data_IF_390001738484
#
_entry.id   IF_390001738484
#
_cell.length_a   1.000
_cell.length_b   1.000
_cell.length_c   1.000
_cell.angle_alpha   90.00
_cell.angle_beta   90.00
_cell.angle_gamma   90.00
#
_symmetry.space_group_name_H-M   'P 1'
#
loop_
_entity.id
_entity.type
_entity.pdbx_description
1 polymer ?
#
# COMPACT_ATOMS: atom_id res chain seq x y z
N UNK A 1 29.79 56.73 16.74
CA UNK A 1 29.70 55.18 17.36
C UNK A 1 29.12 54.75 15.74
N UNK A 2 29.65 53.82 14.92
CA UNK A 2 29.52 53.08 13.38
C UNK A 2 28.83 52.42 14.48
N UNK A 3 27.03 52.25 13.96
CA UNK A 3 26.33 50.54 13.78
C UNK A 3 26.67 50.00 13.20
N UNK A 4 27.60 49.04 12.94
CA UNK A 4 27.70 47.95 11.97
C UNK A 4 26.62 47.43 11.87
N UNK A 5 25.89 46.33 13.35
CA UNK A 5 24.84 45.66 13.51
C UNK A 5 23.36 45.84 12.88
N UNK A 6 23.57 47.01 12.66
CA UNK A 6 22.10 47.66 12.18
C UNK A 6 21.67 47.26 10.71
N UNK A 7 23.33 47.73 10.14
CA UNK A 7 23.18 47.30 9.17
C UNK A 7 23.54 45.84 8.49
N UNK A 8 24.06 44.79 9.05
CA UNK A 8 24.02 43.60 9.11
C UNK A 8 22.31 43.27 9.41
N UNK A 9 21.78 43.33 10.50
CA UNK A 9 20.09 43.20 11.01
C UNK A 9 19.45 43.42 9.75
N UNK A 10 19.83 44.52 8.74
CA UNK A 10 18.81 45.13 7.70
C UNK A 10 19.27 43.85 6.41
N UNK A 11 20.39 43.89 6.22
CA UNK A 11 20.67 42.81 5.41
C UNK A 11 19.93 41.33 5.30
N UNK A 12 20.26 40.74 6.87
CA UNK A 12 19.47 39.85 7.03
C UNK A 12 17.98 39.90 6.67
N UNK A 13 17.07 41.10 7.49
CA UNK A 13 15.64 41.09 6.61
C UNK A 13 15.35 40.54 5.29
N UNK A 14 16.59 41.71 4.60
CA UNK A 14 16.31 41.69 3.15
C UNK A 14 16.06 40.43 2.83
N UNK A 15 17.08 39.45 3.39
CA UNK A 15 17.31 38.26 2.50
C UNK A 15 16.93 37.40 3.17
N UNK A 16 16.59 36.93 4.55
CA UNK A 16 14.82 36.12 4.89
C UNK A 16 13.86 36.92 4.32
N UNK A 17 13.15 38.04 3.90
CA UNK A 17 12.27 38.30 3.04
C UNK A 17 12.06 37.85 1.45
N UNK A 18 13.25 37.86 0.80
CA UNK A 18 13.54 37.37 -0.24
C UNK A 18 13.45 35.80 0.00
N UNK A 19 14.24 35.07 0.37
CA UNK A 19 13.66 33.55 0.81
C UNK A 19 12.07 33.09 0.86
N UNK A 20 11.76 33.66 1.57
CA UNK A 20 10.22 33.58 2.35
C UNK A 20 9.61 34.15 0.82
N UNK A 21 9.84 35.17 0.67
CA UNK A 21 8.76 34.97 -1.02
C UNK A 21 8.76 34.32 -1.99
N UNK A 22 10.52 33.56 -2.33
CA UNK A 22 10.66 32.88 -3.10
C UNK A 22 10.21 31.02 -2.87
N UNK A 23 10.14 31.01 -1.66
CA UNK A 23 9.49 30.01 -1.33
C UNK A 23 7.78 29.86 -1.50
N UNK A 24 7.51 30.97 -0.81
CA UNK A 24 5.77 30.76 -1.20
C UNK A 24 5.83 31.01 -2.12
N UNK A 25 6.61 31.82 -3.62
CA UNK A 25 5.93 31.48 -4.86
C UNK A 25 6.46 29.97 -5.67
N UNK A 26 7.07 29.32 -5.13
CA UNK A 26 7.18 27.71 -4.99
C UNK A 26 5.91 27.23 -5.15
N UNK A 27 5.89 27.41 -3.81
CA UNK A 27 4.21 26.21 -2.99
C UNK A 27 2.98 26.84 -3.49
N UNK A 28 2.90 27.99 -3.76
CA UNK A 28 1.99 28.57 -4.66
C UNK A 28 1.50 28.10 -6.24
N UNK A 29 2.82 27.95 -6.98
CA UNK A 29 2.79 27.28 -7.99
C UNK A 29 2.27 25.84 -7.95
N UNK A 30 2.67 24.76 -7.02
CA UNK A 30 2.62 23.57 -6.88
C UNK A 30 1.50 23.19 -5.87
N UNK A 31 1.18 24.38 -5.67
CA UNK A 31 -1.06 24.56 -5.41
C UNK A 31 -1.41 24.39 -6.64
N UNK A 32 -1.25 25.21 -7.18
CA UNK A 32 -2.37 25.39 -8.46
C UNK A 32 -1.90 24.59 -9.59
N UNK A 33 -0.78 24.00 -9.50
CA UNK A 33 -0.44 22.31 -10.42
C UNK A 33 -1.22 21.37 -9.84
N UNK A 34 -1.28 20.89 -8.46
CA UNK A 34 -1.99 19.82 -7.60
C UNK A 34 -3.50 20.80 -8.20
N UNK A 35 -3.91 21.55 -8.05
CA UNK A 35 -5.63 21.74 -8.34
C UNK A 35 -6.15 21.91 -9.48
N UNK A 36 -4.84 21.98 -10.50
CA UNK A 36 -5.55 21.84 -12.07
C UNK A 36 -5.18 20.48 -12.56
N UNK A 37 -4.64 19.38 -11.90
CA UNK A 37 -4.66 17.75 -11.80
C UNK A 37 -6.20 17.38 -11.22
N UNK A 38 -5.93 18.25 -9.62
CA UNK A 38 -7.24 17.45 -9.26
C UNK A 38 -8.77 17.69 -10.37
N UNK A 39 -8.65 18.87 -10.51
CA UNK A 39 -10.02 19.25 -11.28
C UNK A 39 -10.31 18.65 -12.63
N UNK A 40 -9.19 18.41 -13.24
CA UNK A 40 -8.65 17.15 -14.53
C UNK A 40 -9.25 15.97 -14.32
N UNK A 41 -9.00 15.41 -13.10
CA UNK A 41 -9.22 14.04 -12.69
C UNK A 41 -10.55 14.10 -12.34
N UNK A 42 -11.39 15.12 -11.51
CA UNK A 42 -12.21 15.01 -11.39
C UNK A 42 -13.29 15.07 -12.64
N UNK A 43 -13.04 15.54 -13.69
CA UNK A 43 -13.75 16.05 -14.67
C UNK A 43 -13.57 14.47 -15.88
N UNK A 44 -12.70 13.54 -15.38
CA UNK A 44 -12.53 12.63 -16.52
C UNK A 44 -13.50 11.17 -16.12
N UNK A 45 -13.77 11.01 -17.05
CA UNK A 45 -15.40 10.26 -17.73
C UNK A 45 -14.91 8.81 -17.24
N UNK A 46 -15.95 7.72 -16.83
CA UNK A 46 -16.17 6.44 -16.73
C UNK A 46 -15.02 5.75 -17.92
N UNK A 47 -14.26 4.75 -17.43
CA UNK A 47 -13.84 4.11 -18.41
C UNK A 47 -14.14 2.72 -18.27
N UNK A 48 -13.74 1.71 -18.73
CA UNK A 48 -13.58 -0.13 -18.41
C UNK A 48 -12.38 -0.19 -17.65
N UNK A 49 -13.27 -1.18 -16.50
CA UNK A 49 -12.47 -1.72 -15.65
C UNK A 49 -11.80 -3.47 -15.92
N UNK A 50 -12.21 -3.47 -16.89
CA UNK A 50 -12.07 -4.98 -17.35
C UNK A 50 -10.44 -5.63 -17.14
N UNK A 51 -9.58 -4.68 -17.60
CA UNK A 51 -7.84 -5.18 -18.21
C UNK A 51 -7.23 -4.89 -16.73
N UNK A 52 -7.85 -4.62 -15.59
CA UNK A 52 -7.07 -4.31 -13.94
C UNK A 52 -6.58 -5.57 -14.00
N UNK A 53 -5.57 -5.78 -13.18
CA UNK A 53 -4.74 -6.70 -12.92
C UNK A 53 -4.86 -7.55 -11.58
N UNK A 54 -6.31 -7.83 -11.97
CA UNK A 54 -7.01 -8.65 -10.43
C UNK A 54 -6.36 -10.21 -10.09
N UNK A 55 -5.95 -9.91 -8.57
CA UNK A 55 -5.64 -10.58 -7.80
C UNK A 55 -6.79 -12.12 -7.76
N UNK A 56 -6.36 -13.09 -7.84
CA UNK A 56 -6.80 -14.52 -7.76
C UNK A 56 -5.95 -15.22 -7.01
N UNK A 57 -6.36 -15.99 -5.33
CA UNK A 57 -6.19 -16.98 -4.83
C UNK A 57 -6.12 -18.08 -5.38
N UNK A 58 -4.65 -18.02 -5.25
CA UNK A 58 -4.27 -19.66 -5.76
C UNK A 58 -4.78 -20.83 -4.20
N UNK A 59 -5.53 -21.39 -4.22
CA UNK A 59 -5.89 -22.27 -3.06
C UNK A 59 -5.21 -23.29 -3.36
N UNK A 60 -5.12 -24.18 -4.75
CA UNK A 60 -4.06 -25.32 -4.90
C UNK A 60 -2.20 -24.75 -4.56
N UNK A 61 -2.18 -23.67 -4.33
CA UNK A 61 -0.77 -23.80 -3.62
C UNK A 61 -0.47 -23.32 -2.36
N UNK A 62 -1.72 -22.77 -2.03
CA UNK A 62 -1.60 -22.32 -0.55
C UNK A 62 -2.48 -23.64 0.45
N UNK A 63 -1.63 -24.45 1.38
CA UNK A 63 -1.42 -25.11 2.06
C UNK A 63 -2.51 -25.13 3.62
N UNK A 64 -3.74 -25.22 2.32
CA UNK A 64 -4.65 -25.43 3.27
C UNK A 64 -5.81 -26.34 4.36
N UNK A 65 -4.87 -27.45 4.21
CA UNK A 65 -4.96 -28.97 4.54
C UNK A 65 -4.11 -29.13 5.62
N UNK A 66 -3.39 -27.99 5.82
CA UNK A 66 -2.26 -28.01 6.86
C UNK A 66 -2.89 -26.78 8.10
N UNK A 67 -3.45 -28.10 9.41
CA UNK A 67 -3.92 -27.22 10.74
C UNK A 67 -5.29 -27.02 10.08
N UNK A 68 -5.90 -28.15 9.41
CA UNK A 68 -7.65 -27.64 8.92
C UNK A 68 -8.38 -27.83 10.28
N UNK A 69 -8.14 -28.62 11.02
CA UNK A 69 -9.18 -28.90 12.21
C UNK A 69 -8.77 -27.45 13.65
N UNK A 70 -7.58 -27.01 13.04
CA UNK A 70 -7.59 -25.66 14.31
C UNK A 70 -8.68 -24.45 13.82
N UNK A 71 -9.41 -24.47 15.26
CA UNK A 71 -10.36 -23.26 15.12
C UNK A 71 -9.83 -21.39 14.61
N UNK A 72 -8.50 -21.41 14.62
CA UNK A 72 -7.92 -20.44 14.34
C UNK A 72 -7.61 -19.67 12.94
N UNK A 73 -7.49 -21.04 12.44
CA UNK A 73 -6.90 -21.29 10.94
C UNK A 73 -8.14 -21.54 9.99
N UNK A 74 -9.20 -22.09 10.77
CA UNK A 74 -10.69 -22.73 10.11
C UNK A 74 -11.11 -21.09 9.90
N UNK A 75 -10.88 -19.89 10.78
CA UNK A 75 -11.54 -18.49 10.92
C UNK A 75 -10.93 -18.24 9.39
N UNK A 76 -9.26 -18.50 9.41
CA UNK A 76 -8.18 -16.99 8.49
C UNK A 76 -8.74 -17.92 6.87
N UNK A 77 -8.98 -19.32 6.53
CA UNK A 77 -9.41 -19.83 5.67
C UNK A 77 -10.78 -19.76 4.87
N UNK A 78 -11.53 -19.39 6.04
CA UNK A 78 -12.78 -18.92 5.26
C UNK A 78 -12.73 -17.87 5.15
N UNK A 79 -12.35 -16.66 5.46
CA UNK A 79 -12.00 -14.79 5.39
C UNK A 79 -11.31 -15.22 3.89
N UNK A 80 -10.42 -15.92 3.83
CA UNK A 80 -9.67 -16.33 2.44
C UNK A 80 -10.69 -16.60 1.13
N UNK A 81 -11.59 -17.55 1.52
CA UNK A 81 -12.89 -18.19 0.59
C UNK A 81 -14.02 -17.11 0.36
N UNK A 82 -13.95 -16.38 1.51
CA UNK A 82 -14.91 -15.00 1.33
C UNK A 82 -14.55 -14.02 0.43
N UNK A 83 -13.08 -13.92 0.60
CA UNK A 83 -11.92 -12.87 -0.47
C UNK A 83 -11.76 -12.87 -1.90
N UNK A 84 -11.85 -14.31 -1.94
CA UNK A 84 -12.29 -15.00 -3.49
C UNK A 84 -13.27 -14.76 -4.59
N UNK A 85 -14.37 -14.61 -3.77
CA UNK A 85 -15.40 -14.13 -4.08
C UNK A 85 -15.34 -12.50 -5.11
N UNK A 86 -14.78 -11.14 -4.13
CA UNK A 86 -14.21 -10.28 -4.30
C UNK A 86 -13.33 -10.13 -5.53
N UNK A 87 -13.52 -8.86 -6.25
CA UNK A 87 -12.43 -8.09 -6.91
C UNK A 87 -11.17 -7.59 -5.87
N UNK A 88 -9.89 -7.92 -6.29
CA UNK A 88 -8.91 -7.21 -5.68
C UNK A 88 -7.93 -6.75 -6.63
N UNK A 89 -7.49 -5.46 -6.32
CA UNK A 89 -6.19 -5.15 -7.10
C UNK A 89 -5.54 -4.42 -5.88
N UNK A 90 -4.24 -4.46 -6.49
CA UNK A 90 -2.77 -3.65 -5.85
C UNK A 90 -3.11 -2.29 -6.38
N UNK A 91 -3.34 -1.34 -5.75
CA UNK A 91 -3.03 -0.13 -6.23
C UNK A 91 -2.11 0.77 -5.54
N UNK A 92 -0.89 0.10 -4.64
CA UNK A 92 0.12 0.78 -3.76
C UNK A 92 1.25 1.76 -4.64
N UNK A 93 1.19 2.74 -4.12
CA UNK A 93 1.48 3.99 -5.03
C UNK A 93 1.24 4.46 -5.67
N UNK A 94 -0.21 4.77 -5.70
CA UNK A 94 -0.93 5.37 -6.67
C UNK A 94 -2.23 6.18 -5.58
N UNK A 95 -1.84 7.28 -6.14
CA UNK A 95 -3.02 8.17 -5.42
C UNK A 95 -4.57 8.41 -5.65
N UNK A 96 -5.46 8.60 -5.01
CA UNK A 96 -6.92 8.80 -5.62
C UNK A 96 -7.07 9.74 -6.64
N UNK A 97 -6.09 10.69 -7.30
CA UNK A 97 -6.03 11.88 -8.26
C UNK A 97 -5.69 10.93 -9.38
N UNK A 98 -4.40 10.04 -8.89
CA UNK A 98 -3.86 9.39 -10.82
C UNK A 98 -5.14 8.27 -11.12
N UNK A 99 -5.73 7.59 -9.88
CA UNK A 99 -6.80 6.52 -10.33
C UNK A 99 -7.77 7.17 -10.77
N UNK A 100 -7.89 8.64 -10.87
CA UNK A 100 -9.28 8.86 -11.03
C UNK A 100 -8.78 9.18 -12.90
N UNK A 101 -7.71 9.84 -13.22
CA UNK A 101 -7.21 10.03 -14.70
C UNK A 101 -7.23 8.86 -14.99
N UNK A 102 -6.93 8.15 -14.59
CA UNK A 102 -6.22 6.60 -15.46
C UNK A 102 -7.40 5.68 -15.75
N UNK A 103 -8.56 5.65 -14.50
CA UNK A 103 -10.27 4.83 -14.98
C UNK A 103 -11.36 6.13 -14.42
N UNK A 104 -11.32 6.90 -14.58
CA UNK A 104 -12.41 7.95 -14.36
C UNK A 104 -13.07 7.86 -12.90
N UNK A 105 -13.15 9.69 -12.91
CA UNK A 105 -13.92 9.88 -11.63
C UNK A 105 -15.06 9.16 -10.91
N UNK A 106 -16.06 8.40 -11.95
CA UNK A 106 -17.25 7.96 -11.30
C UNK A 106 -16.58 6.55 -10.93
N UNK A 107 -15.79 5.68 -11.36
CA UNK A 107 -14.76 4.73 -10.85
C UNK A 107 -14.83 4.35 -9.48
N UNK A 108 -14.50 5.58 -8.48
CA UNK A 108 -13.06 5.69 -7.65
C UNK A 108 -13.27 4.91 -5.93
N UNK A 109 -14.58 5.50 -6.27
CA UNK A 109 -15.54 4.14 -4.73
C UNK A 109 -15.36 2.76 -4.87
N UNK A 110 -15.33 2.30 -6.52
CA UNK A 110 -15.52 0.92 -7.14
C UNK A 110 -13.81 0.56 -6.40
N UNK A 111 -12.45 1.36 -7.07
CA UNK A 111 -11.84 0.85 -7.12
C UNK A 111 -10.90 1.30 -5.77
N UNK A 112 -11.64 1.69 -4.71
CA UNK A 112 -11.36 1.97 -2.96
C UNK A 112 -11.73 0.87 -2.74
N UNK A 113 -12.88 0.10 -3.46
CA UNK A 113 -13.18 -1.54 -2.79
C UNK A 113 -12.27 -2.34 -3.25
N UNK A 114 -11.60 -2.49 -4.37
CA UNK A 114 -11.09 -3.43 -4.61
C UNK A 114 -9.58 -3.19 -4.15
N UNK A 115 -9.17 -2.03 -3.76
CA UNK A 115 -7.73 -2.25 -3.01
C UNK A 115 -7.88 -2.07 -1.33
N UNK A 116 -9.19 -2.13 -0.94
CA UNK A 116 -9.36 -2.70 0.68
C UNK A 116 -9.43 -4.21 0.57
N UNK A 117 -10.03 -4.72 -0.26
CA UNK A 117 -10.32 -5.85 -0.38
C UNK A 117 -8.92 -6.75 -0.84
N UNK A 118 -8.24 -6.07 -1.57
CA UNK A 118 -6.44 -6.46 -1.50
C UNK A 118 -5.93 -6.14 -0.13
N UNK A 119 -5.99 -4.80 0.28
CA UNK A 119 -5.14 -4.72 1.83
C UNK A 119 -5.61 -5.75 3.21
N UNK A 120 -7.49 -6.01 2.98
CA UNK A 120 -7.44 -7.57 3.83
C UNK A 120 -6.77 -8.87 3.54
N UNK A 121 -6.62 -9.19 2.33
CA UNK A 121 -5.93 -10.63 1.62
C UNK A 121 -4.55 -10.32 2.88
N UNK A 122 -4.06 -9.21 2.59
CA UNK A 122 -2.60 -8.87 3.18
C UNK A 122 -2.41 -9.04 4.24
N UNK A 123 -3.24 -8.18 4.81
CA UNK A 123 -3.96 -8.79 6.36
C UNK A 123 -3.70 -10.33 6.41
N UNK A 124 -4.50 -11.10 6.04
CA UNK A 124 -5.31 -12.54 6.50
C UNK A 124 -3.73 -13.33 6.41
N UNK A 125 -2.97 -13.30 5.17
CA UNK A 125 -2.09 -14.27 4.63
C UNK A 125 -1.23 -13.63 5.65
N UNK A 126 -0.75 -12.19 6.36
CA UNK A 126 0.31 -12.10 7.12
C UNK A 126 0.20 -12.45 8.60
N UNK A 127 -1.41 -12.43 8.95
CA UNK A 127 -2.15 -13.24 10.42
C UNK A 127 -1.52 -14.81 10.37
N UNK A 128 -2.20 -15.71 8.52
CA UNK A 128 -2.37 -16.91 8.52
C UNK A 128 -0.94 -17.33 8.57
N UNK A 129 0.18 -16.61 8.08
CA UNK A 129 2.06 -16.61 7.91
C UNK A 129 2.55 -16.84 9.84
N UNK A 130 2.14 -15.71 10.53
CA UNK A 130 2.23 -15.61 11.70
C UNK A 130 1.72 -16.74 12.43
N UNK A 131 0.71 -17.31 12.34
CA UNK A 131 -0.24 -18.46 13.16
C UNK A 131 0.21 -19.74 13.27
N UNK A 132 1.02 -20.14 11.74
CA UNK A 132 1.52 -21.19 11.04
C UNK A 132 3.26 -21.23 11.92
N UNK A 133 3.87 -20.17 11.80
CA UNK A 133 4.92 -20.19 12.61
C UNK A 133 5.12 -20.22 13.97
N UNK A 134 3.90 -19.90 14.59
CA UNK A 134 3.94 -20.42 16.04
C UNK A 134 3.27 -21.47 16.50
N UNK A 135 2.48 -22.62 15.24
CA UNK A 135 2.34 -23.68 15.91
C UNK A 135 3.44 -24.31 15.35
N UNK A 136 4.81 -24.06 14.59
CA UNK A 136 5.60 -24.57 14.28
C UNK A 136 5.66 -25.28 12.50
N UNK A 137 4.56 -24.46 11.79
CA UNK A 137 4.39 -25.25 10.60
C UNK A 137 5.22 -24.10 9.48
N UNK A 138 6.60 -24.39 9.68
CA UNK A 138 7.04 -23.21 9.14
C UNK A 138 7.53 -23.51 7.43
N UNK A 139 7.56 -24.26 6.75
CA UNK A 139 7.30 -24.80 5.46
C UNK A 139 6.17 -24.09 4.93
N UNK A 140 4.96 -24.39 5.67
CA UNK A 140 3.80 -24.34 5.43
C UNK A 140 3.62 -22.46 5.29
N UNK A 141 3.81 -21.85 6.56
CA UNK A 141 3.94 -20.26 6.62
C UNK A 141 5.23 -19.77 5.61
N UNK A 142 6.07 -20.27 5.04
CA UNK A 142 6.80 -19.90 3.94
C UNK A 142 6.21 -19.67 3.08
N UNK A 143 5.40 -20.74 2.07
CA UNK A 143 4.43 -21.05 1.46
C UNK A 143 3.62 -19.76 1.15
N UNK A 144 2.69 -19.53 2.27
CA UNK A 144 1.84 -18.41 2.77
C UNK A 144 2.93 -16.51 2.56
N UNK A 145 3.92 -16.34 3.29
CA UNK A 145 4.46 -15.81 3.18
C UNK A 145 4.96 -14.98 1.83
N UNK A 146 5.57 -16.19 1.23
CA UNK A 146 6.03 -16.24 -0.21
C UNK A 146 5.28 -15.57 -1.44
N UNK A 147 3.97 -16.21 -1.34
CA UNK A 147 2.58 -15.62 -1.96
C UNK A 147 2.03 -14.48 -1.13
N UNK A 148 2.25 -13.75 -0.09
CA UNK A 148 2.14 -12.22 0.26
C UNK A 148 2.85 -11.94 -0.46
N UNK A 149 4.34 -11.69 -0.82
CA UNK A 149 4.81 -10.95 -1.52
C UNK A 149 5.02 -11.11 -2.69
N UNK A 150 4.77 -11.94 -3.27
CA UNK A 150 4.72 -12.28 -5.16
C UNK A 150 3.56 -11.45 -5.52
N UNK A 151 2.68 -11.08 -4.48
CA UNK A 151 1.00 -10.32 -4.85
C UNK A 151 1.00 -8.57 -4.52
N UNK A 152 2.56 -8.67 -3.88
CA UNK A 152 3.13 -7.22 -3.38
C UNK A 152 2.45 -6.63 -2.08
N UNK A 153 2.26 -7.51 -0.76
CA UNK A 153 2.72 -7.18 0.40
C UNK A 153 3.62 -6.04 0.39
N UNK A 154 3.47 -4.93 1.41
CA UNK A 154 4.15 -4.10 1.99
C UNK A 154 4.21 -3.73 3.68
N UNK A 155 3.36 -5.09 4.24
CA UNK A 155 3.57 -5.30 5.06
C UNK A 155 4.84 -5.62 6.05
N UNK A 156 6.01 -4.63 6.07
CA UNK A 156 7.41 -5.11 6.79
C UNK A 156 7.28 -6.36 8.19
N UNK A 157 6.05 -7.13 8.29
CA UNK A 157 6.28 -7.99 9.13
C UNK A 157 6.21 -9.52 8.36
N UNK A 158 5.31 -9.22 7.20
CA UNK A 158 5.64 -10.13 6.28
C UNK A 158 6.87 -10.65 5.88
N UNK A 159 7.64 -9.52 5.29
CA UNK A 159 9.05 -9.71 4.70
C UNK A 159 10.07 -9.87 5.62
N UNK A 160 9.96 -9.76 7.10
CA UNK A 160 10.63 -9.68 8.59
C UNK A 160 10.53 -11.59 9.02
N UNK A 161 9.50 -11.48 8.38
CA UNK A 161 8.72 -13.83 8.88
C UNK A 161 9.75 -14.14 7.69
N UNK A 162 9.65 -14.22 6.81
CA UNK A 162 9.77 -14.52 5.75
C UNK A 162 11.65 -14.44 5.40
N UNK A 163 12.48 -13.35 5.45
CA UNK A 163 13.82 -13.77 6.00
C UNK A 163 14.11 -13.84 7.04
N UNK A 164 13.63 -14.46 8.38
CA UNK A 164 14.22 -15.46 9.66
C UNK A 164 14.15 -16.57 8.91
N UNK A 165 12.98 -17.10 7.89
CA UNK A 165 12.55 -18.46 8.04
C UNK A 165 13.76 -19.01 6.55
N UNK A 166 14.37 -17.70 5.69
CA UNK A 166 15.54 -18.08 5.04
C UNK A 166 16.63 -18.08 5.81
N UNK A 167 16.97 -17.54 6.69
CA UNK A 167 18.13 -17.29 7.25
C UNK A 167 18.57 -18.66 8.13
N UNK A 168 17.33 -19.06 8.99
CA UNK A 168 17.18 -19.82 9.50
C UNK A 168 16.46 -21.14 9.22
N UNK A 169 17.19 -22.23 8.24
CA UNK A 169 16.04 -23.21 7.62
C UNK A 169 15.97 -24.06 9.05
N UNK A 170 14.74 -24.81 9.30
CA UNK A 170 14.69 -25.48 10.14
C UNK A 170 15.28 -27.19 9.57
N UNK A 171 16.26 -27.40 10.25
CA UNK A 171 17.44 -28.52 10.18
C UNK A 171 15.96 -29.36 10.33
N UNK A 172 15.48 -30.09 9.50
CA UNK A 172 14.29 -31.43 9.49
C UNK A 172 15.21 -32.24 10.13
#
# INVERSE_FOLDING_TARGET
MKFPFFASFIVFIILLTLRLRHSGRKDAKAADEYWKKELQANATRRKSLDQLPYITIPFDRLPMDVLATDDSIQEIQKTLKALSETKMVNFNGKSNTDLKLEYGAPNINLLAEYDQNYTDLIICLNKWGALLLEKGESPAAQTVLEYAVEIGSDISATHKMLADLYISPSFS
#
